data_IF_516340165917
#
_entry.id   IF_516340165917
#
_cell.length_a   1.000
_cell.length_b   1.000
_cell.length_c   1.000
_cell.angle_alpha   90.00
_cell.angle_beta   90.00
_cell.angle_gamma   90.00
#
_symmetry.space_group_name_H-M   'P 1'
#
loop_
_entity.id
_entity.type
_entity.pdbx_description
1 polymer ?
#
# COMPACT_ATOMS: atom_id res chain seq x y z
N UNK A 1 -0.09 -23.25 -28.81
CA UNK A 1 0.92 -22.60 -27.82
C UNK A 1 0.31 -23.00 -26.51
N UNK A 2 0.73 -23.59 -25.52
CA UNK A 2 0.51 -24.24 -24.02
C UNK A 2 0.82 -22.75 -23.39
N UNK A 3 -0.47 -21.70 -23.22
CA UNK A 3 -0.82 -21.21 -22.11
C UNK A 3 -0.54 -21.63 -21.07
N UNK A 4 0.90 -21.33 -20.47
CA UNK A 4 1.01 -20.98 -19.28
C UNK A 4 0.48 -20.29 -18.05
N UNK A 5 -0.73 -20.73 -17.54
CA UNK A 5 -1.51 -20.05 -16.76
C UNK A 5 -0.63 -19.77 -15.24
N UNK A 6 0.21 -18.51 -14.99
CA UNK A 6 0.79 -18.05 -14.04
C UNK A 6 0.17 -18.43 -12.25
N UNK A 7 -1.13 -18.37 -12.46
CA UNK A 7 -2.12 -19.02 -11.09
C UNK A 7 -2.23 -20.66 -11.21
N UNK A 8 -1.24 -21.67 -10.94
CA UNK A 8 -1.74 -23.13 -10.78
C UNK A 8 -2.51 -23.01 -9.42
N UNK A 9 -4.04 -23.60 -9.48
CA UNK A 9 -4.70 -23.65 -8.68
C UNK A 9 -4.71 -25.38 -8.19
N UNK A 10 -4.15 -25.41 -7.38
CA UNK A 10 -3.86 -26.72 -6.47
C UNK A 10 -5.29 -27.53 -6.37
N UNK A 11 -5.70 -28.56 -6.37
CA UNK A 11 -6.87 -29.20 -5.68
C UNK A 11 -7.39 -28.81 -4.71
N UNK A 12 -6.70 -28.97 -3.74
CA UNK A 12 -7.23 -28.43 -2.14
C UNK A 12 -7.64 -26.68 -2.53
N UNK A 13 -7.56 -25.84 -3.06
CA UNK A 13 -7.35 -24.34 -3.44
C UNK A 13 -8.57 -24.23 -4.24
N UNK A 14 -8.78 -25.31 -5.37
CA UNK A 14 -10.00 -25.42 -5.77
C UNK A 14 -10.83 -25.36 -5.26
N UNK A 15 -11.49 -26.50 -4.80
CA UNK A 15 -12.24 -26.95 -3.21
C UNK A 15 -12.69 -26.36 -2.47
N UNK A 16 -11.97 -25.47 -2.10
CA UNK A 16 -11.81 -24.29 -1.39
C UNK A 16 -13.10 -23.26 -1.35
N UNK A 17 -12.16 -22.66 -2.54
CA UNK A 17 -13.12 -21.62 -3.31
C UNK A 17 -14.39 -22.14 -3.94
N UNK A 18 -14.72 -23.35 -4.29
CA UNK A 18 -16.04 -23.80 -5.01
C UNK A 18 -16.72 -23.93 -3.74
N UNK A 19 -16.34 -24.07 -2.74
CA UNK A 19 -17.26 -24.68 -1.06
C UNK A 19 -17.81 -23.19 -0.43
N UNK A 20 -17.56 -21.86 -0.88
CA UNK A 20 -17.73 -20.97 -0.44
C UNK A 20 -19.50 -20.34 -0.84
N UNK A 21 -19.72 -19.58 0.52
CA UNK A 21 -20.91 -19.28 0.39
C UNK A 21 -20.87 -17.40 -0.42
N UNK A 22 -22.03 -17.34 -0.55
CA UNK A 22 -21.94 -16.01 -1.07
C UNK A 22 -21.40 -14.59 -0.88
N UNK A 23 -21.47 -15.16 0.60
CA UNK A 23 -20.73 -14.05 1.70
C UNK A 23 -19.38 -13.56 1.79
N UNK A 24 -18.54 -14.88 1.80
CA UNK A 24 -17.41 -15.59 1.52
C UNK A 24 -16.69 -14.95 0.30
N UNK A 25 -17.70 -15.11 -0.84
CA UNK A 25 -17.37 -14.71 -2.48
C UNK A 25 -17.15 -13.67 -2.24
N UNK A 26 -18.23 -12.79 -1.88
CA UNK A 26 -18.46 -11.45 -1.97
C UNK A 26 -16.62 -11.09 -1.67
N UNK A 27 -16.67 -11.20 -0.07
CA UNK A 27 -14.90 -10.59 0.14
C UNK A 27 -14.08 -11.16 -0.12
N UNK A 28 -14.36 -12.29 -0.81
CA UNK A 28 -12.94 -13.00 -1.39
C UNK A 28 -12.45 -12.16 -2.48
N UNK A 29 -13.99 -11.49 -3.83
CA UNK A 29 -13.77 -10.68 -4.55
C UNK A 29 -13.35 -9.28 -4.35
N UNK A 30 -13.65 -8.82 -3.48
CA UNK A 30 -13.08 -7.85 -2.82
C UNK A 30 -11.48 -7.25 -2.38
N UNK A 31 -11.53 -8.76 -1.77
CA UNK A 31 -10.27 -9.02 -1.63
C UNK A 31 -8.67 -9.12 -2.71
N UNK A 32 -9.47 -9.76 -3.97
CA UNK A 32 -8.55 -9.73 -4.86
C UNK A 32 -8.46 -8.47 -5.70
N UNK A 33 -9.52 -7.89 -5.60
CA UNK A 33 -10.05 -6.33 -6.01
C UNK A 33 -8.82 -5.53 -5.53
N UNK A 34 -8.65 -5.41 -4.01
CA UNK A 34 -7.83 -4.53 -3.57
C UNK A 34 -6.63 -4.82 -3.57
N UNK A 35 -6.19 -5.79 -3.45
CA UNK A 35 -4.71 -6.62 -3.96
C UNK A 35 -4.10 -6.16 -5.08
N UNK A 36 -5.01 -6.65 -6.57
CA UNK A 36 -4.53 -5.51 -7.31
C UNK A 36 -4.70 -4.58 -7.69
N UNK A 37 -5.31 -3.63 -7.20
CA UNK A 37 -5.17 -1.77 -6.59
C UNK A 37 -3.82 -1.70 -5.65
N UNK A 38 -3.64 -2.45 -4.47
CA UNK A 38 -2.64 -2.44 -4.36
C UNK A 38 -1.00 -3.04 -4.42
N UNK A 39 -0.82 -3.89 -5.64
CA UNK A 39 -0.03 -4.29 -6.30
C UNK A 39 0.04 -3.37 -7.40
N UNK A 40 -0.93 -2.78 -7.92
CA UNK A 40 -0.48 -1.96 -9.28
C UNK A 40 -0.11 -0.16 -8.52
N UNK A 41 -0.52 -0.27 -7.43
CA UNK A 41 -0.05 1.54 -6.37
C UNK A 41 1.55 0.92 -5.85
N UNK A 42 2.06 -0.27 -5.73
CA UNK A 42 3.05 -0.57 -4.95
C UNK A 42 4.23 -0.77 -6.29
N UNK A 43 3.67 -1.07 -7.54
CA UNK A 43 4.22 -1.54 -9.16
C UNK A 43 4.53 0.15 -9.34
N UNK A 44 3.85 1.06 -9.42
CA UNK A 44 4.13 2.27 -9.96
C UNK A 44 4.78 3.21 -8.84
N UNK A 45 5.17 2.77 -8.03
CA UNK A 45 6.83 3.36 -7.49
C UNK A 45 7.67 3.17 -8.03
N UNK A 46 8.29 2.15 -8.73
CA UNK A 46 8.81 2.03 -9.88
C UNK A 46 9.23 3.44 -10.64
N UNK A 47 8.05 3.85 -11.25
CA UNK A 47 7.72 4.87 -12.75
C UNK A 47 6.64 5.94 -12.26
N UNK A 48 6.34 6.31 -11.99
CA UNK A 48 5.78 7.89 -11.84
C UNK A 48 5.01 9.10 -10.98
N UNK A 49 5.39 10.80 -11.35
CA UNK A 49 4.65 11.38 -10.67
C UNK A 49 3.84 11.63 -10.67
N UNK A 50 2.80 12.46 -9.87
CA UNK A 50 1.41 12.97 -9.79
C UNK A 50 0.47 12.05 -10.23
N UNK A 51 -0.74 12.22 -9.54
CA UNK A 51 -1.30 13.21 -8.31
C UNK A 51 -2.28 13.16 -7.95
N UNK A 52 -3.12 13.11 -6.57
CA UNK A 52 -3.98 13.55 -5.76
C UNK A 52 -5.28 12.54 -5.93
N UNK A 53 -5.39 12.29 -4.65
CA UNK A 53 -6.85 11.50 -4.27
C UNK A 53 -7.67 10.40 -4.21
N UNK A 54 -7.33 9.34 -3.07
CA UNK A 54 -8.44 9.00 -2.34
C UNK A 54 -9.23 8.06 -2.17
N UNK A 55 -9.09 7.19 -1.85
CA UNK A 55 -9.76 6.43 -0.56
C UNK A 55 -9.23 4.79 -0.25
N UNK A 56 -8.88 4.51 0.77
CA UNK A 56 -8.17 4.41 1.83
C UNK A 56 -7.83 2.76 2.61
N UNK A 57 -6.94 3.33 3.22
CA UNK A 57 -5.61 1.69 3.93
C UNK A 57 -4.74 1.58 3.44
N UNK A 58 -3.56 2.51 2.90
CA UNK A 58 -1.81 2.20 2.76
C UNK A 58 -1.57 3.64 3.27
N UNK A 59 -1.96 4.28 4.43
CA UNK A 59 -1.17 5.44 5.08
C UNK A 59 0.56 5.45 5.22
N UNK A 60 0.55 5.34 4.17
CA UNK A 60 2.51 5.83 3.45
C UNK A 60 2.64 6.90 3.95
N UNK A 61 2.94 7.23 4.92
CA UNK A 61 3.34 8.32 5.27
C UNK A 61 5.13 8.27 5.06
N UNK A 62 5.57 8.55 4.32
CA UNK A 62 7.13 8.40 4.11
C UNK A 62 7.66 9.59 5.06
N UNK A 63 8.84 9.65 5.38
CA UNK A 63 9.73 10.09 6.27
C UNK A 63 10.14 11.90 5.76
N UNK A 64 10.14 11.95 4.07
CA UNK A 64 9.92 12.66 3.18
C UNK A 64 9.17 13.66 3.00
N UNK A 65 7.41 13.01 3.33
CA UNK A 65 6.75 13.75 3.47
C UNK A 65 6.06 14.35 4.52
N UNK A 66 7.05 13.78 5.78
CA UNK A 66 6.43 14.44 7.21
C UNK A 66 7.56 15.73 6.89
N UNK A 67 8.82 15.82 6.33
CA UNK A 67 9.94 16.75 7.02
C UNK A 67 9.73 17.80 5.96
N UNK A 68 8.67 17.53 4.54
CA UNK A 68 8.01 18.66 4.01
C UNK A 68 7.02 19.47 4.28
N UNK A 69 6.15 18.62 5.10
CA UNK A 69 5.53 19.01 5.77
C UNK A 69 5.56 20.05 7.27
N UNK A 70 6.44 19.96 7.58
CA UNK A 70 7.19 20.82 8.61
C UNK A 70 7.57 21.67 8.54
N UNK A 71 8.56 21.71 7.56
CA UNK A 71 9.42 22.77 7.12
C UNK A 71 8.64 24.16 6.93
N UNK A 72 7.43 23.73 6.55
CA UNK A 72 6.69 25.25 6.27
C UNK A 72 6.16 25.88 7.59
N UNK A 73 6.20 24.75 8.44
CA UNK A 73 5.63 25.66 9.99
C UNK A 73 6.70 26.76 10.65
N UNK A 74 5.74 27.66 10.69
CA UNK A 74 6.11 29.07 11.48
C UNK A 74 6.91 29.22 12.79
N UNK A 75 8.95 28.72 13.09
CA UNK A 75 9.08 28.49 13.94
C UNK A 75 9.74 27.65 14.30
N UNK A 76 10.28 26.40 13.29
CA UNK A 76 10.60 25.44 13.07
C UNK A 76 11.41 25.74 12.11
N UNK A 77 12.80 25.63 12.92
CA UNK A 77 14.07 26.27 11.81
C UNK A 77 14.53 24.63 11.40
N UNK A 78 15.85 24.71 10.93
CA UNK A 78 16.18 23.35 10.44
C UNK A 78 17.15 22.63 11.84
N UNK A 79 17.44 23.23 12.59
CA UNK A 79 17.67 22.61 14.24
C UNK A 79 16.66 21.92 14.71
N UNK A 80 15.85 22.25 14.99
CA UNK A 80 14.39 21.83 15.64
C UNK A 80 13.93 20.76 14.77
N UNK A 81 13.30 20.97 13.01
CA UNK A 81 13.25 19.99 12.55
C UNK A 81 14.34 18.60 11.85
N UNK A 82 15.40 18.37 11.91
CA UNK A 82 16.69 17.57 12.31
C UNK A 82 16.04 16.92 13.69
N UNK A 83 16.30 17.33 14.69
CA UNK A 83 15.77 16.60 16.33
C UNK A 83 14.21 15.74 16.15
N UNK A 84 13.35 16.91 15.47
CA UNK A 84 12.17 15.86 15.17
C UNK A 84 11.89 15.08 14.41
N UNK A 85 12.66 14.75 13.10
CA UNK A 85 13.31 14.25 11.99
C UNK A 85 13.82 12.80 13.10
N UNK A 86 15.20 12.98 13.62
CA UNK A 86 15.52 11.93 14.30
C UNK A 86 14.63 11.71 15.62
N UNK A 87 13.43 11.96 16.18
CA UNK A 87 12.84 11.37 17.23
C UNK A 87 11.93 10.96 16.55
N UNK A 88 10.72 11.11 14.91
CA UNK A 88 10.46 10.20 14.67
C UNK A 88 11.09 8.69 13.46
N UNK A 89 12.30 9.18 13.16
CA UNK A 89 13.24 8.13 12.78
C UNK A 89 13.07 6.78 13.55
N UNK A 90 13.45 7.17 15.42
CA UNK A 90 13.63 6.10 16.08
C UNK A 90 11.89 5.26 16.08
N UNK A 91 11.10 5.60 16.01
CA UNK A 91 9.55 4.87 15.48
C UNK A 91 9.68 3.87 15.01
N UNK A 92 10.13 3.95 13.59
CA UNK A 92 10.48 3.33 13.27
C UNK A 92 10.93 2.36 12.51
N UNK A 93 12.52 2.37 13.69
CA UNK A 93 13.55 0.91 13.64
C UNK A 93 13.01 -0.18 14.57
#
# INVERSE_FOLDING_TARGET
MEENNPIVLDRTTYKRIKAMDRKQMEVCLTNIYNSALNDAKNGEAAESTDTNNTAEASCGVTPEAIREAISGVKGIGEARLNDIMEAVSKLFA
#
